data_IF_051362371868
#
_entry.id   IF_051362371868
#
_cell.length_a   1.000
_cell.length_b   1.000
_cell.length_c   1.000
_cell.angle_alpha   90.00
_cell.angle_beta   90.00
_cell.angle_gamma   90.00
#
_symmetry.space_group_name_H-M   'P 1'
#
loop_
_entity.id
_entity.type
_entity.pdbx_description
1 polymer ?
#
# COMPACT_ATOMS: atom_id res chain seq x y z
N UNK A 1 9.70 -4.43 -20.15
CA UNK A 1 8.47 -4.34 -20.15
C UNK A 1 8.06 -3.27 -19.87
N UNK A 2 7.23 -2.85 -18.63
CA UNK A 2 7.09 -1.36 -18.06
C UNK A 2 7.78 -0.03 -19.02
N UNK A 3 9.16 -0.35 -19.13
CA UNK A 3 9.66 1.27 -20.16
C UNK A 3 9.09 0.94 -21.28
N UNK A 4 8.46 0.34 -21.97
CA UNK A 4 8.26 -0.08 -23.45
C UNK A 4 6.84 0.31 -23.79
N UNK A 5 6.08 -0.30 -22.11
CA UNK A 5 4.54 -0.49 -22.42
C UNK A 5 3.65 0.73 -21.51
N UNK A 6 4.12 1.14 -20.64
CA UNK A 6 3.56 2.01 -19.76
C UNK A 6 2.68 2.72 -20.03
N UNK A 7 2.48 3.44 -21.35
CA UNK A 7 1.78 3.97 -22.34
C UNK A 7 0.38 3.28 -22.64
N UNK A 8 0.62 1.59 -22.48
CA UNK A 8 -0.80 0.93 -22.37
C UNK A 8 -1.50 1.08 -21.19
N UNK A 9 -1.00 1.34 -20.18
CA UNK A 9 -1.51 1.30 -19.00
C UNK A 9 -2.63 3.03 -18.69
N UNK A 10 -1.89 3.74 -19.30
CA UNK A 10 -2.82 5.53 -18.67
C UNK A 10 -2.62 6.01 -19.92
N UNK A 11 -4.42 6.48 -20.14
CA UNK A 11 -4.75 7.49 -21.04
C UNK A 11 -3.73 9.13 -20.75
N UNK A 12 -3.38 9.10 -19.14
CA UNK A 12 -2.43 10.78 -18.77
C UNK A 12 -1.50 11.05 -19.48
N UNK A 13 -1.37 11.86 -20.07
CA UNK A 13 0.27 12.13 -20.65
C UNK A 13 1.16 12.81 -19.03
N UNK A 14 2.46 11.59 -19.39
CA UNK A 14 3.43 12.71 -17.78
C UNK A 14 3.10 12.09 -16.93
N UNK A 15 2.63 11.23 -16.44
CA UNK A 15 2.76 10.39 -15.01
C UNK A 15 3.79 9.67 -15.33
N UNK A 16 4.15 9.99 -13.73
CA UNK A 16 5.16 8.93 -13.05
C UNK A 16 4.53 7.80 -12.46
N UNK A 17 5.85 6.66 -12.85
CA UNK A 17 5.13 5.09 -12.29
C UNK A 17 5.99 4.97 -11.46
N UNK A 18 5.73 4.63 -10.32
CA UNK A 18 6.75 3.49 -9.19
C UNK A 18 6.23 2.03 -9.18
N UNK A 19 7.16 1.14 -9.04
CA UNK A 19 6.69 -0.04 -9.14
C UNK A 19 7.58 -1.34 -8.27
N UNK A 20 7.09 -1.72 -7.56
CA UNK A 20 8.09 -2.84 -6.62
C UNK A 20 7.44 -3.91 -6.65
N UNK A 21 8.48 -5.56 -6.68
CA UNK A 21 8.18 -6.45 -6.57
C UNK A 21 8.89 -7.36 -6.08
N UNK A 22 8.12 -8.19 -5.01
CA UNK A 22 9.20 -8.50 -4.07
C UNK A 22 8.55 -10.24 -3.56
N UNK A 23 9.25 -10.75 -2.86
CA UNK A 23 8.69 -13.03 -2.26
C UNK A 23 8.56 -11.73 -1.19
N UNK A 24 7.94 -12.87 -0.32
CA UNK A 24 6.97 -12.61 1.16
C UNK A 24 8.41 -13.11 2.20
N UNK A 25 9.83 -13.39 1.36
CA UNK A 25 11.06 -13.29 1.98
C UNK A 25 11.95 -11.83 2.80
N UNK A 26 10.95 -11.27 1.54
CA UNK A 26 11.60 -9.91 1.82
C UNK A 26 12.59 -9.37 0.51
N UNK A 27 12.73 -10.32 -0.18
CA UNK A 27 13.42 -10.16 -2.07
C UNK A 27 13.26 -9.40 -2.74
N UNK A 28 13.83 -8.38 -2.78
CA UNK A 28 12.88 -7.41 -4.19
C UNK A 28 13.40 -8.35 -5.58
N UNK A 29 12.55 -8.18 -5.87
CA UNK A 29 12.39 -9.05 -7.36
C UNK A 29 12.52 -7.69 -8.59
N UNK A 30 12.19 -6.44 -8.42
CA UNK A 30 11.72 -5.23 -9.19
C UNK A 30 11.97 -4.33 -8.50
N UNK A 31 12.47 -3.63 -9.00
CA UNK A 31 11.81 -2.00 -8.48
C UNK A 31 12.36 -1.11 -9.51
N UNK A 32 11.62 -0.40 -10.27
CA UNK A 32 11.22 -0.04 -11.33
C UNK A 32 10.36 1.39 -11.68
N UNK A 33 10.80 2.32 -12.60
CA UNK A 33 9.97 3.83 -12.59
C UNK A 33 10.31 4.08 -14.16
N UNK A 34 9.35 4.64 -14.73
CA UNK A 34 9.10 4.89 -16.26
C UNK A 34 9.99 6.42 -16.05
N UNK A 35 10.44 6.90 -15.54
CA UNK A 35 11.33 7.79 -15.30
C UNK A 35 12.54 8.31 -15.93
N UNK A 36 12.95 6.67 -15.98
CA UNK A 36 14.60 6.61 -16.33
C UNK A 36 14.47 6.93 -17.51
N UNK A 37 14.76 7.89 -17.96
CA UNK A 37 15.23 8.48 -19.09
C UNK A 37 16.52 8.96 -19.58
N UNK A 38 16.92 8.23 -20.28
CA UNK A 38 18.21 8.34 -21.06
C UNK A 38 18.62 9.64 -21.75
N UNK A 39 17.47 10.64 -21.70
CA UNK A 39 17.58 11.84 -22.06
C UNK A 39 17.53 12.85 -21.21
N UNK A 40 17.56 13.00 -19.76
CA UNK A 40 17.68 13.71 -19.28
C UNK A 40 19.07 14.50 -19.44
N UNK A 41 19.01 15.88 -20.04
CA UNK A 41 20.39 16.68 -20.40
C UNK A 41 21.48 17.01 -19.10
N UNK A 42 20.48 16.58 -17.92
CA UNK A 42 21.15 17.06 -16.97
C UNK A 42 22.29 16.52 -16.12
N UNK A 43 21.92 14.70 -16.57
CA UNK A 43 22.49 13.45 -16.60
C UNK A 43 23.38 13.47 -17.46
N UNK A 44 23.20 13.59 -18.68
CA UNK A 44 24.31 13.84 -19.59
C UNK A 44 25.97 15.05 -19.01
N UNK A 45 25.20 15.91 -18.43
CA UNK A 45 26.09 16.78 -18.17
C UNK A 45 27.09 16.89 -16.60
N UNK A 46 26.34 16.02 -15.62
CA UNK A 46 26.69 15.61 -14.23
C UNK A 46 27.64 14.31 -14.38
N UNK A 47 27.53 13.52 -15.57
CA UNK A 47 28.08 12.17 -15.60
C UNK A 47 27.36 11.22 -13.98
N UNK A 48 26.82 11.85 -13.18
CA UNK A 48 26.12 11.00 -12.42
C UNK A 48 24.29 10.37 -13.25
N UNK A 49 24.18 9.40 -12.78
CA UNK A 49 23.56 8.40 -12.73
C UNK A 49 22.71 8.48 -11.30
N UNK A 50 22.16 9.82 -11.35
CA UNK A 50 21.13 9.28 -9.90
C UNK A 50 19.94 9.15 -10.50
N UNK A 51 19.52 8.19 -10.86
CA UNK A 51 17.80 8.40 -11.27
C UNK A 51 17.51 8.06 -10.12
N UNK A 52 16.51 9.45 -9.72
CA UNK A 52 14.95 9.58 -9.36
C UNK A 52 14.34 8.25 -9.30
N UNK A 53 14.52 7.54 -8.37
CA UNK A 53 13.41 6.22 -8.32
C UNK A 53 12.64 6.75 -7.95
N UNK A 54 11.06 7.08 -8.24
CA UNK A 54 9.60 7.24 -7.70
C UNK A 54 9.44 6.01 -6.97
N UNK A 55 9.84 4.84 -7.34
CA UNK A 55 9.48 3.73 -5.93
C UNK A 55 9.75 4.05 -4.58
N UNK A 56 11.13 4.87 -4.60
CA UNK A 56 11.81 5.17 -3.24
C UNK A 56 11.49 6.79 -2.62
N UNK A 57 10.69 7.79 -3.41
CA UNK A 57 10.19 8.79 -2.92
C UNK A 57 8.94 8.83 -2.35
N UNK A 58 8.47 9.25 -1.67
CA UNK A 58 7.29 9.57 -0.44
C UNK A 58 5.94 9.58 -1.44
N UNK A 59 5.04 9.01 -1.56
CA UNK A 59 3.87 9.54 -2.14
C UNK A 59 2.74 9.53 -0.93
N UNK A 60 1.62 9.90 -1.04
CA UNK A 60 0.08 9.68 -0.19
C UNK A 60 -0.42 8.45 -0.74
N UNK A 61 -0.49 7.61 0.37
CA UNK A 61 -1.05 6.06 -0.12
C UNK A 61 -2.31 6.19 -0.24
N UNK A 62 -2.99 7.10 0.08
CA UNK A 62 -4.57 7.40 0.00
C UNK A 62 -5.27 6.06 0.79
N UNK A 63 -6.12 5.48 0.64
CA UNK A 63 -7.08 4.19 1.34
C UNK A 63 -5.91 2.80 1.38
N UNK A 64 -5.23 2.87 0.58
CA UNK A 64 -4.10 1.30 0.32
C UNK A 64 -3.20 1.56 1.08
N UNK A 65 -3.44 2.15 2.68
CA UNK A 65 -3.04 2.31 3.98
C UNK A 65 -3.80 1.46 4.64
N UNK A 66 -4.72 1.66 4.42
CA UNK A 66 -5.71 0.63 5.62
C UNK A 66 -5.86 -0.51 6.09
N UNK A 67 -5.19 -1.55 5.20
CA UNK A 67 -4.80 -2.91 5.40
C UNK A 67 -3.65 -2.79 6.42
N UNK A 68 -2.84 -1.90 6.56
CA UNK A 68 -2.06 -2.16 7.48
C UNK A 68 -1.62 -1.26 8.74
N UNK A 69 -2.60 -0.09 8.16
CA UNK A 69 -2.54 0.87 9.44
C UNK A 69 -3.63 1.16 10.39
N UNK A 70 -4.87 0.22 9.72
CA UNK A 70 -5.92 0.44 10.37
C UNK A 70 -6.53 -1.43 10.71
N UNK A 71 -6.80 -2.30 9.53
CA UNK A 71 -7.47 -3.57 10.14
C UNK A 71 -6.29 -4.35 10.71
N UNK A 72 -4.81 -4.64 10.18
CA UNK A 72 -4.42 -5.31 10.96
C UNK A 72 -3.90 -5.00 12.74
N UNK A 73 -3.81 -3.88 12.88
CA UNK A 73 -3.68 -3.35 14.17
C UNK A 73 -4.62 -3.66 14.82
N UNK A 74 -6.04 -3.25 14.51
CA UNK A 74 -7.41 -3.25 15.02
C UNK A 74 -7.52 -5.02 15.20
N UNK A 75 -7.22 -5.62 14.07
CA UNK A 75 -7.66 -7.09 14.30
C UNK A 75 -6.46 -7.82 15.65
N UNK A 76 -5.19 -7.73 15.59
CA UNK A 76 -4.23 -7.82 16.64
C UNK A 76 -4.21 -7.14 17.97
N UNK A 77 -5.11 -6.63 18.33
CA UNK A 77 -5.30 -6.08 19.14
C UNK A 77 -6.83 -6.10 20.05
N UNK A 78 -7.35 -7.50 19.02
CA UNK A 78 -8.75 -7.95 19.17
C UNK A 78 -9.95 -6.54 19.54
N UNK A 79 -9.39 -5.92 19.05
CA UNK A 79 -10.36 -4.63 18.95
C UNK A 79 -11.76 -4.86 17.63
N UNK A 80 -11.31 -5.42 16.89
CA UNK A 80 -12.72 -5.97 15.50
C UNK A 80 -12.16 -7.45 15.91
N UNK A 81 -13.23 -8.12 14.95
CA UNK A 81 -13.21 -9.58 14.14
C UNK A 81 -13.44 -9.34 12.97
N UNK A 82 -13.31 -10.49 12.26
CA UNK A 82 -13.74 -10.59 10.63
C UNK A 82 -15.76 -10.32 10.51
N UNK A 83 -16.38 -10.81 11.37
CA UNK A 83 -17.76 -10.58 11.53
C UNK A 83 -18.18 -9.78 12.20
N UNK A 84 -17.30 -8.57 12.30
CA UNK A 84 -17.29 -7.36 13.10
C UNK A 84 -18.68 -6.25 13.06
N UNK A 85 -19.51 -5.55 12.98
CA UNK A 85 -20.28 -4.78 12.66
C UNK A 85 -19.49 -3.43 13.02
N UNK A 86 -18.84 -2.10 12.25
CA UNK A 86 -18.54 -0.76 12.20
C UNK A 86 -19.73 -0.16 12.16
N UNK A 87 -19.44 1.40 12.67
CA UNK A 87 -20.33 2.47 12.26
C UNK A 87 -19.20 3.39 11.00
N UNK A 88 -20.28 3.19 10.23
CA UNK A 88 -20.49 4.26 8.85
C UNK A 88 -20.67 5.68 8.87
N UNK A 89 -20.51 6.19 9.72
CA UNK A 89 -20.84 7.87 10.38
C UNK A 89 -19.48 8.67 10.36
N UNK A 90 -19.82 10.21 9.69
CA UNK A 90 -18.71 10.89 10.34
C UNK A 90 -18.66 11.02 11.68
N UNK A 91 -17.02 10.81 11.68
CA UNK A 91 -16.88 11.96 13.37
C UNK A 91 -17.17 12.99 13.31
N UNK A 92 -17.46 13.83 14.60
CA UNK A 92 -17.88 15.40 14.91
C UNK A 92 -16.36 15.84 14.84
N UNK A 93 -16.27 16.88 14.85
CA UNK A 93 -14.88 17.57 15.18
C UNK A 93 -13.50 16.69 14.25
N UNK A 94 -14.20 16.57 12.95
CA UNK A 94 -12.61 15.49 12.29
C UNK A 94 -11.95 16.44 11.27
N UNK A 95 -12.30 17.62 11.23
CA UNK A 95 -11.64 18.64 10.36
C UNK A 95 -11.24 20.07 11.26
N UNK A 96 -10.09 20.31 11.22
CA UNK A 96 -9.82 21.87 11.91
C UNK A 96 -10.72 22.83 12.15
N UNK A 97 -11.75 23.08 11.50
CA UNK A 97 -12.65 23.86 11.54
C UNK A 97 -13.82 23.72 12.05
N UNK A 98 -13.68 21.92 13.09
CA UNK A 98 -14.81 21.49 13.42
C UNK A 98 -15.79 20.64 12.59
N UNK A 99 -15.78 20.84 11.59
CA UNK A 99 -16.87 19.98 10.67
C UNK A 99 -16.48 18.60 10.87
N UNK A 100 -17.48 18.00 10.48
CA UNK A 100 -17.65 16.30 10.79
C UNK A 100 -16.85 15.45 9.37
N UNK A 101 -16.27 13.95 9.65
CA UNK A 101 -15.85 14.26 8.53
C UNK A 101 -15.08 12.36 8.87
N UNK A 102 -14.52 11.66 8.22
CA UNK A 102 -13.97 11.88 6.81
C UNK A 102 -15.38 11.92 5.63
N UNK A 103 -15.65 12.04 4.54
CA UNK A 103 -16.37 11.54 3.98
C UNK A 103 -16.18 9.99 3.13
N UNK A 104 -17.43 9.20 2.48
CA UNK A 104 -16.69 8.05 1.78
C UNK A 104 -17.05 8.87 0.32
N UNK A 105 -16.02 8.37 -0.44
CA UNK A 105 -15.77 8.60 -1.72
C UNK A 105 -17.17 9.32 -2.55
N UNK A 106 -18.56 8.33 -2.34
CA UNK A 106 -19.82 8.49 -3.00
C UNK A 106 -20.19 9.68 -2.27
N UNK A 107 -19.97 10.26 -1.39
CA UNK A 107 -20.60 11.07 -0.36
C UNK A 107 -21.82 10.82 0.82
N UNK A 108 -21.69 9.18 0.58
CA UNK A 108 -23.09 8.81 1.35
C UNK A 108 -22.58 7.41 2.44
N UNK A 109 -23.41 7.41 3.78
CA UNK A 109 -22.92 6.68 4.40
C UNK A 109 -24.24 5.63 5.11
N UNK A 110 -23.64 4.67 5.43
CA UNK A 110 -24.78 2.76 5.22
C UNK A 110 -25.36 3.57 7.11
N UNK A 111 -24.62 3.99 7.77
CA UNK A 111 -24.72 4.08 8.77
C UNK A 111 -24.04 2.98 10.25
N UNK A 112 -24.44 1.29 9.51
CA UNK A 112 -23.94 0.04 9.81
C UNK A 112 -23.04 -0.59 8.78
N UNK A 113 -22.02 -0.96 8.30
CA UNK A 113 -21.69 -1.93 7.88
C UNK A 113 -20.79 -2.86 8.49
N UNK A 114 -20.59 -3.98 7.94
CA UNK A 114 -19.47 -5.30 8.02
C UNK A 114 -18.12 -4.79 7.76
N UNK A 115 -17.51 -5.68 8.46
CA UNK A 115 -15.90 -5.19 7.89
C UNK A 115 -15.47 -5.48 6.59
N UNK A 116 -16.08 -7.10 5.92
CA UNK A 116 -16.21 -7.34 4.67
C UNK A 116 -16.65 -6.21 3.98
N UNK A 117 -17.72 -5.56 4.07
CA UNK A 117 -18.06 -4.57 2.96
C UNK A 117 -16.79 -3.42 3.21
N UNK A 118 -16.87 -3.08 4.22
CA UNK A 118 -16.18 -1.89 4.52
C UNK A 118 -14.55 -1.70 4.09
N UNK A 119 -13.87 -3.30 4.18
CA UNK A 119 -12.90 -3.00 2.89
C UNK A 119 -12.80 -3.09 2.22
N UNK A 120 -14.28 -4.06 0.97
CA UNK A 120 -14.38 -4.10 -0.19
C UNK A 120 -14.50 -3.06 -0.98
N UNK A 121 -15.51 -1.60 -0.28
CA UNK A 121 -15.55 -0.75 -0.95
C UNK A 121 -15.07 0.38 -0.26
N UNK A 122 -14.15 0.41 0.54
CA UNK A 122 -12.86 0.82 0.59
C UNK A 122 -13.57 2.17 1.82
N UNK A 123 -14.14 1.84 2.44
CA UNK A 123 -15.05 3.31 3.43
C UNK A 123 -14.21 3.89 4.26
N UNK A 124 -14.61 5.19 4.00
CA UNK A 124 -13.56 6.13 4.95
C UNK A 124 -14.09 6.56 6.46
N UNK A 125 -15.23 6.45 6.60
CA UNK A 125 -15.94 6.91 7.62
C UNK A 125 -15.50 6.00 9.14
N UNK A 126 -15.67 4.53 8.46
CA UNK A 126 -15.52 3.01 9.17
C UNK A 126 -14.43 3.29 9.93
N UNK A 127 -13.01 3.51 9.31
CA UNK A 127 -11.57 3.18 9.22
C UNK A 127 -11.09 4.22 10.13
N UNK A 128 -12.27 5.84 10.02
CA UNK A 128 -11.35 6.53 11.20
C UNK A 128 -12.22 6.58 12.68
N UNK A 129 -13.26 6.00 12.50
CA UNK A 129 -14.39 5.51 13.74
C UNK A 129 -13.16 4.13 14.17
N UNK A 130 -12.75 3.09 13.88
CA UNK A 130 -12.12 2.84 14.24
C UNK A 130 -10.22 3.16 14.88
N UNK A 131 -9.49 4.03 14.23
CA UNK A 131 -8.36 4.77 14.55
C UNK A 131 -9.24 5.48 15.64
N UNK A 132 -9.74 6.17 15.83
CA UNK A 132 -10.29 7.50 16.98
C UNK A 132 -10.52 6.65 17.80
N UNK A 133 -11.07 4.90 18.26
CA UNK A 133 -11.14 4.19 19.04
C UNK A 133 -9.95 3.50 20.01
N UNK A 134 -9.16 3.25 18.99
CA UNK A 134 -7.76 2.72 19.11
C UNK A 134 -6.54 3.84 19.59
N UNK A 135 -7.00 4.46 18.80
CA UNK A 135 -5.92 5.81 18.71
C UNK A 135 -5.16 5.80 17.82
N UNK A 136 -4.24 7.10 16.97
CA UNK A 136 -3.40 6.98 15.97
C UNK A 136 -2.03 6.73 16.53
N UNK A 137 -1.67 6.72 17.46
CA UNK A 137 -0.12 6.48 18.11
C UNK A 137 -0.14 4.80 18.15
N UNK A 138 -1.40 4.04 18.09
CA UNK A 138 -0.97 2.54 18.10
C UNK A 138 -0.94 2.20 16.72
N UNK A 139 -1.25 2.93 15.76
CA UNK A 139 -1.21 2.65 14.23
C UNK A 139 0.46 2.97 13.71
N UNK A 140 0.83 4.23 14.44
CA UNK A 140 1.80 4.75 13.89
C UNK A 140 2.90 3.76 14.73
N UNK A 141 2.87 3.86 15.86
CA UNK A 141 3.69 2.75 16.73
C UNK A 141 3.71 1.66 15.98
N UNK A 142 3.06 0.98 15.01
CA UNK A 142 3.07 -0.55 14.40
C UNK A 142 3.37 -0.45 13.24
N UNK A 143 3.09 0.70 12.72
CA UNK A 143 3.98 0.86 11.61
C UNK A 143 5.25 1.32 11.34
N UNK A 144 5.88 1.73 12.64
CA UNK A 144 7.19 2.27 12.43
C UNK A 144 8.51 0.98 13.27
N UNK A 145 7.37 0.26 14.08
CA UNK A 145 8.18 -0.73 15.51
C UNK A 145 7.96 -1.78 14.34
N UNK A 146 6.91 -2.69 14.19
CA UNK A 146 6.73 -3.52 13.56
C UNK A 146 6.95 -3.72 11.93
N UNK A 147 6.50 -3.06 11.17
CA UNK A 147 6.42 -2.79 9.62
C UNK A 147 7.99 -1.83 9.32
N UNK A 148 9.09 -1.43 10.36
CA UNK A 148 10.19 -0.51 10.04
C UNK A 148 9.48 0.36 8.99
N UNK A 149 8.44 0.95 8.66
CA UNK A 149 8.32 2.48 8.03
C UNK A 149 8.90 3.23 8.43
N UNK A 150 9.90 4.02 7.75
CA UNK A 150 10.86 5.12 8.04
C UNK A 150 10.43 6.53 7.69
N UNK A 151 9.70 6.67 6.95
CA UNK A 151 8.85 8.06 6.02
C UNK A 151 8.01 8.72 6.94
N UNK A 152 7.73 8.36 7.76
CA UNK A 152 6.21 8.71 8.57
C UNK A 152 7.47 9.76 9.66
N UNK A 153 6.18 11.00 10.02
CA UNK A 153 6.63 11.80 11.10
C UNK A 153 5.87 11.46 12.44
N UNK A 154 6.58 12.56 13.73
CA UNK A 154 5.80 11.89 14.53
C UNK A 154 4.64 12.70 15.14
N UNK A 155 4.09 13.75 14.04
CA UNK A 155 2.86 14.45 13.89
C UNK A 155 1.61 13.43 13.06
N UNK A 156 2.40 12.28 12.48
CA UNK A 156 1.22 10.78 11.91
C UNK A 156 1.00 10.10 13.26
N UNK A 157 1.55 10.55 14.19
CA UNK A 157 1.49 9.94 15.83
C UNK A 157 0.10 10.25 16.45
N UNK A 158 -0.57 11.58 15.93
CA UNK A 158 -1.69 12.18 16.80
C UNK A 158 -2.75 12.47 15.60
N UNK A 159 -2.35 12.40 13.97
CA UNK A 159 -3.36 12.29 13.20
C UNK A 159 -4.31 11.46 12.59
N UNK A 160 -5.25 11.38 12.89
CA UNK A 160 -6.35 10.56 12.51
C UNK A 160 -6.33 10.42 11.25
N UNK A 161 -6.68 11.35 10.32
CA UNK A 161 -6.69 11.14 8.88
C UNK A 161 -5.78 10.65 8.21
N UNK A 162 -4.48 10.90 8.50
CA UNK A 162 -3.13 10.62 8.09
C UNK A 162 -3.08 9.12 8.36
N UNK A 163 -3.27 8.48 9.45
CA UNK A 163 -2.82 7.01 9.51
C UNK A 163 -4.25 6.38 9.26
N UNK A 164 -5.48 6.68 9.11
CA UNK A 164 -7.00 6.12 9.15
C UNK A 164 -6.73 5.81 7.19
N UNK A 165 -6.74 7.00 6.48
CA UNK A 165 -7.08 7.08 5.06
C UNK A 165 -5.65 7.74 4.40
N UNK A 166 -4.46 7.79 4.67
CA UNK A 166 -3.28 8.23 3.96
C UNK A 166 -3.23 9.33 3.42
N UNK A 167 -3.36 10.24 4.27
CA UNK A 167 -3.03 11.70 4.53
C UNK A 167 -1.61 11.85 5.59
N UNK A 168 -0.70 11.33 4.98
CA UNK A 168 0.15 11.79 6.07
C UNK A 168 1.34 12.15 5.96
N UNK A 169 2.02 12.78 7.03
CA UNK A 169 2.98 14.05 6.73
C UNK A 169 3.61 14.19 5.87
N UNK A 170 4.31 12.97 5.61
CA UNK A 170 5.69 12.97 4.30
C UNK A 170 4.91 12.02 3.51
N UNK A 171 4.08 11.51 3.65
CA UNK A 171 3.56 10.29 2.65
C UNK A 171 4.40 8.83 2.59
N UNK A 172 4.72 7.76 1.89
CA UNK A 172 5.59 6.61 1.84
C UNK A 172 5.86 5.76 0.43
N UNK A 173 7.30 5.86 0.47
CA UNK A 173 7.45 4.93 -0.83
C UNK A 173 6.90 3.86 -1.20
N UNK A 174 6.88 3.82 -2.39
CA UNK A 174 6.64 2.47 -2.96
C UNK A 174 7.10 0.35 -2.37
N UNK A 175 8.27 1.37 -2.22
CA UNK A 175 9.52 -0.06 -1.00
C UNK A 175 8.58 -0.09 -0.13
N UNK A 176 8.54 0.83 0.85
CA UNK A 176 8.38 0.54 1.91
C UNK A 176 6.57 0.04 2.09
N UNK A 177 6.12 0.67 1.60
CA UNK A 177 4.73 0.29 1.02
C UNK A 177 4.65 -1.39 0.54
N UNK A 178 5.29 -1.94 -0.24
CA UNK A 178 5.50 -3.67 -0.48
C UNK A 178 5.89 -4.06 0.54
N UNK A 179 6.80 -3.40 1.43
CA UNK A 179 7.47 -4.27 2.19
C UNK A 179 6.75 -4.82 3.70
N UNK A 180 5.90 -3.70 3.67
CA UNK A 180 4.74 -4.10 4.57
C UNK A 180 3.55 -4.84 4.56
N UNK A 181 3.31 -4.70 3.34
CA UNK A 181 2.41 -5.83 2.44
C UNK A 181 2.28 -7.40 2.51
N UNK A 182 3.90 -7.68 2.46
CA UNK A 182 4.37 -8.70 2.70
C UNK A 182 3.84 -10.03 4.27
N UNK A 183 3.63 -9.47 4.85
CA UNK A 183 2.72 -9.53 6.53
C UNK A 183 1.28 -10.49 6.35
N UNK A 184 0.87 -10.15 4.88
CA UNK A 184 -0.49 -11.11 4.62
C UNK A 184 -0.46 -12.45 3.81
N UNK A 185 1.13 -12.32 3.16
CA UNK A 185 1.24 -13.80 2.24
C UNK A 185 2.19 -14.49 2.92
N UNK A 186 2.38 -14.60 4.10
CA UNK A 186 3.77 -15.08 4.86
C UNK A 186 3.42 -15.68 6.34
N UNK A 187 1.91 -15.30 6.57
CA UNK A 187 1.58 -15.68 8.23
C UNK A 187 2.51 -14.62 9.10
N UNK A 188 1.96 -13.39 8.79
CA UNK A 188 2.27 -12.46 9.98
C UNK A 188 3.80 -11.88 10.11
N UNK A 189 4.86 -12.68 9.01
CA UNK A 189 6.32 -12.32 9.25
C UNK A 189 6.84 -10.77 8.45
N UNK A 190 7.80 -9.97 9.28
CA UNK A 190 8.03 -9.05 8.56
C UNK A 190 9.69 -9.50 8.41
N UNK A 191 9.95 -9.13 6.89
CA UNK A 191 11.39 -9.43 6.50
C UNK A 191 11.82 -7.62 6.02
N UNK A 192 13.19 -7.17 6.41
CA UNK A 192 13.69 -6.18 6.18
C UNK A 192 13.89 -6.73 4.15
N UNK A 193 13.64 -5.77 3.57
CA UNK A 193 13.70 -6.07 2.34
C UNK A 193 14.90 -5.71 1.57
N UNK A 194 15.16 -6.35 0.89
CA UNK A 194 16.47 -6.78 0.24
C UNK A 194 16.76 -6.95 -1.15
N UNK A 195 17.90 -6.79 -1.48
CA UNK A 195 18.00 -6.68 -2.99
C UNK A 195 19.73 -7.83 -3.48
N UNK A 196 20.98 -7.41 -2.18
CA UNK A 196 21.70 -8.23 -2.13
C UNK A 196 21.92 -9.46 -1.28
N UNK A 197 21.86 -10.77 -2.05
CA UNK A 197 21.43 -11.97 -1.32
C UNK A 197 23.48 -12.09 -0.57
N UNK A 198 24.16 -12.25 -1.09
CA UNK A 198 25.53 -12.62 -0.75
C UNK A 198 26.54 -11.59 -1.25
N UNK A 199 27.67 -11.04 -0.40
CA UNK A 199 28.72 -10.97 -1.22
C UNK A 199 30.21 -11.49 -0.88
N UNK A 200 30.63 -11.93 -1.51
CA UNK A 200 31.94 -12.23 -1.64
C UNK A 200 33.27 -12.03 -1.86
N UNK A 201 34.64 -11.74 -1.63
CA UNK A 201 36.04 -11.05 -1.85
C UNK A 201 36.13 -12.01 -3.00
N UNK A 202 37.71 -11.68 -3.92
CA UNK A 202 38.32 -12.54 -4.94
C UNK A 202 38.51 -13.91 -4.54
N UNK A 203 39.00 -14.23 -3.16
CA UNK A 203 39.66 -15.45 -2.62
C UNK A 203 38.43 -16.39 -2.13
N UNK A 204 36.75 -15.78 -2.66
CA UNK A 204 36.06 -16.87 -1.52
C UNK A 204 35.66 -16.37 -0.61
N UNK A 205 35.79 -15.44 0.13
CA UNK A 205 35.78 -15.01 1.79
C UNK A 205 34.15 -14.54 1.41
N UNK A 206 33.11 -15.38 2.48
CA UNK A 206 32.10 -14.45 2.46
C UNK A 206 32.70 -13.14 3.15
N UNK A 207 31.77 -11.79 2.68
CA UNK A 207 31.84 -10.50 2.98
C UNK A 207 30.60 -9.97 4.01
N UNK A 208 29.43 -10.71 3.01
CA UNK A 208 28.29 -10.67 3.74
C UNK A 208 27.14 -11.39 3.31
N UNK A 209 26.22 -12.16 3.72
CA UNK A 209 25.59 -12.95 3.26
C UNK A 209 23.65 -12.89 4.27
N UNK A 210 22.88 -12.19 3.55
CA UNK A 210 21.71 -12.01 3.91
C UNK A 210 20.76 -13.01 4.92
N UNK A 211 21.31 -14.69 4.95
CA UNK A 211 20.60 -15.68 5.97
C UNK A 211 21.23 -15.20 7.05
N UNK A 212 22.48 -14.75 7.53
CA UNK A 212 22.95 -14.63 8.14
C UNK A 212 22.61 -13.31 9.16
N UNK A 213 22.20 -12.26 8.09
CA UNK A 213 22.22 -10.75 9.26
C UNK A 213 20.91 -10.27 9.15
N UNK A 214 19.99 -10.82 8.53
CA UNK A 214 18.44 -10.66 8.73
C UNK A 214 17.87 -11.37 9.75
N UNK A 215 17.06 -10.45 10.25
CA UNK A 215 16.53 -11.06 11.44
C UNK A 215 14.68 -10.97 10.93
N UNK A 216 14.24 -12.27 11.06
CA UNK A 216 12.79 -12.63 10.80
C UNK A 216 11.77 -11.92 12.50
N UNK A 217 10.77 -11.08 11.83
CA UNK A 217 10.15 -10.30 13.27
C UNK A 217 8.39 -10.71 12.91
N UNK A 218 7.89 -11.17 13.88
CA UNK A 218 6.47 -11.94 14.12
C UNK A 218 5.80 -10.29 14.14
N UNK A 219 5.64 -9.54 12.86
CA UNK A 219 4.62 -8.47 13.13
C UNK A 219 3.24 -8.39 13.54
N UNK A 220 2.55 -9.61 13.05
CA UNK A 220 1.07 -9.48 13.35
C UNK A 220 0.96 -11.39 13.66
N UNK A 221 -0.14 -11.55 14.03
CA UNK A 221 -0.12 -12.69 14.90
C UNK A 221 -0.65 -13.73 13.25
N UNK A 222 -0.35 -15.54 13.46
CA UNK A 222 -0.69 -15.71 12.31
C UNK A 222 -2.05 -16.15 12.14
N UNK A 223 -3.20 -15.97 12.95
CA UNK A 223 -4.58 -15.82 12.84
C UNK A 223 -5.03 -14.40 12.50
N UNK A 224 -4.48 -13.29 12.90
CA UNK A 224 -4.28 -12.03 11.84
C UNK A 224 -3.90 -11.50 10.73
N UNK A 225 -3.10 -12.21 10.10
CA UNK A 225 -2.54 -12.59 8.60
C UNK A 225 -3.39 -13.42 8.03
N UNK A 226 -4.33 -14.25 8.70
CA UNK A 226 -5.20 -15.44 7.94
C UNK A 226 -6.36 -14.56 7.79
N UNK A 227 -6.93 -13.87 8.62
CA UNK A 227 -7.90 -12.76 8.84
C UNK A 227 -8.02 -12.18 7.24
N UNK A 228 -6.51 -11.32 7.61
CA UNK A 228 -6.32 -10.20 6.47
C UNK A 228 -5.84 -10.40 5.13
N UNK A 229 -5.58 -11.79 4.77
CA UNK A 229 -5.73 -12.32 3.48
C UNK A 229 -7.19 -12.91 3.22
N UNK A 230 -7.64 -13.04 4.18
CA UNK A 230 -9.44 -12.98 3.60
C UNK A 230 -10.40 -12.06 3.56
N UNK A 231 -10.05 -10.85 3.94
CA UNK A 231 -10.41 -9.44 4.03
C UNK A 231 -10.28 -9.09 2.70
N UNK A 232 -8.28 -9.28 2.48
CA UNK A 232 -8.01 -8.72 0.88
C UNK A 232 -8.34 -9.14 -0.09
N UNK A 233 -8.85 -10.48 -0.53
CA UNK A 233 -9.43 -10.74 -1.27
C UNK A 233 -11.11 -10.34 -1.61
N UNK A 234 -11.14 -9.67 -0.87
CA UNK A 234 -13.10 -9.11 -1.15
C UNK A 234 -12.97 -7.66 -1.65
N UNK A 235 -11.94 -6.62 -1.85
CA UNK A 235 -12.12 -5.90 -3.07
C UNK A 235 -11.42 -6.40 -4.48
N UNK A 236 -11.30 -7.41 -4.45
CA UNK A 236 -10.81 -8.02 -5.78
C UNK A 236 -12.80 -9.28 -6.48
N UNK A 237 -12.94 -9.80 -5.79
CA UNK A 237 -13.83 -11.05 -5.74
C UNK A 237 -15.17 -10.44 -5.09
N UNK A 238 -15.48 -9.40 -4.47
CA UNK A 238 -17.07 -8.63 -4.00
C UNK A 238 -16.98 -9.58 -2.58
N UNK A 239 -17.91 -9.49 -2.04
CA UNK A 239 -18.91 -10.08 -0.78
C UNK A 239 -20.06 -11.15 -1.69
N UNK A 240 -20.65 -11.80 -0.47
CA UNK A 240 -22.11 -12.89 -0.60
C UNK A 240 -22.94 -10.91 -0.80
N UNK A 241 -22.76 -9.76 -0.05
CA UNK A 241 -24.05 -9.23 -0.64
C UNK A 241 -23.30 -7.97 -1.37
N UNK A 242 -24.29 -7.18 -1.83
CA UNK A 242 -24.32 -6.14 -2.71
C UNK A 242 -23.07 -5.48 -2.75
N UNK A 243 -21.98 -5.39 -2.08
CA UNK A 243 -20.85 -4.43 -1.72
C UNK A 243 -20.06 -4.84 -3.07
N UNK A 244 -19.47 -3.12 -3.66
CA UNK A 244 -19.00 -2.89 -4.44
C UNK A 244 -17.36 -3.51 -4.60
N UNK A 245 -17.22 -4.06 -5.29
CA UNK A 245 -15.49 -4.54 -4.95
C UNK A 245 -14.81 -3.61 -6.13
N UNK A 246 -13.75 -2.88 -5.57
CA UNK A 246 -13.06 -1.36 -5.39
C UNK A 246 -11.68 -1.77 -6.97
N UNK A 247 -11.56 -3.28 -6.95
CA UNK A 247 -10.56 -3.97 -7.75
C UNK A 247 -10.92 -5.19 -8.97
N UNK A 248 -11.84 -5.30 -9.08
CA UNK A 248 -12.87 -6.48 -9.77
C UNK A 248 -11.86 -6.39 -11.44
N UNK A 249 -11.33 -5.71 -11.70
CA UNK A 249 -10.73 -5.16 -12.79
C UNK A 249 -9.29 -5.75 -13.05
N UNK A 250 -8.85 -6.66 -11.72
CA UNK A 250 -7.50 -7.48 -11.75
C UNK A 250 -7.78 -9.12 -11.19
N UNK A 251 -8.82 -8.81 -11.54
CA UNK A 251 -9.81 -10.63 -11.16
C UNK A 251 -9.03 -11.73 -11.94
N UNK A 252 -8.27 -12.40 -11.78
CA UNK A 252 -8.28 -13.71 -12.04
C UNK A 252 -8.64 -15.24 -11.72
N UNK A 253 -9.01 -15.94 -12.48
CA UNK A 253 -10.02 -17.27 -12.16
C UNK A 253 -9.03 -18.27 -11.71
N UNK A 254 -7.70 -18.10 -12.05
CA UNK A 254 -6.39 -19.06 -12.27
C UNK A 254 -5.51 -18.92 -11.36
N UNK A 255 -5.87 -17.44 -10.41
CA UNK A 255 -4.96 -17.09 -9.24
C UNK A 255 -5.31 -16.77 -8.47
N UNK A 256 -5.00 -17.07 -7.22
CA UNK A 256 -5.28 -16.34 -5.54
C UNK A 256 -4.51 -15.25 -5.04
N UNK A 257 -5.87 -13.99 -5.27
CA UNK A 257 -4.94 -12.99 -5.14
C UNK A 257 -5.31 -12.71 -4.01
N UNK A 258 -4.57 -11.11 -3.50
CA UNK A 258 -5.01 -10.55 -2.51
C UNK A 258 -5.07 -8.76 -3.17
N UNK A 259 -5.86 -7.70 -2.77
CA UNK A 259 -5.17 -6.82 -3.50
C UNK A 259 -6.13 -5.54 -2.77
N UNK A 260 -5.51 -4.10 -2.92
CA UNK A 260 -6.89 -2.91 -2.11
C UNK A 260 -5.79 -1.83 -3.04
N UNK A 261 -7.12 -1.27 -3.59
CA UNK A 261 -6.81 0.16 -4.48
C UNK A 261 -6.26 1.51 -3.38
N UNK A 262 -5.51 2.42 -3.74
CA UNK A 262 -5.70 3.81 -3.08
C UNK A 262 -5.72 4.93 -4.15
N UNK A 263 -6.68 5.71 -3.86
CA UNK A 263 -6.88 7.26 -4.32
C UNK A 263 -6.83 8.16 -3.26
N UNK A 264 -6.21 9.51 -3.58
CA UNK A 264 -5.97 10.44 -3.01
C UNK A 264 -7.42 11.20 -3.29
N UNK A 265 -7.74 12.07 -2.30
CA UNK A 265 -8.17 13.24 -2.48
C UNK A 265 -8.15 14.32 -3.61
N UNK A 266 -8.16 14.63 -4.96
CA UNK A 266 -8.14 15.13 -6.21
C UNK A 266 -7.37 14.41 -6.84
N UNK A 267 -7.61 12.89 -6.77
CA UNK A 267 -6.61 11.66 -7.60
C UNK A 267 -5.39 12.21 -8.10
N UNK A 268 -4.73 12.57 -7.47
CA UNK A 268 -2.95 13.66 -7.78
C UNK A 268 -2.43 12.15 -7.50
N UNK A 269 -2.49 10.73 -6.37
CA UNK A 269 -1.99 9.99 -6.13
C UNK A 269 -2.90 8.36 -6.61
N UNK A 270 -2.27 7.26 -7.47
CA UNK A 270 -3.22 6.29 -8.10
C UNK A 270 -2.37 5.17 -7.44
N UNK A 271 -2.83 4.18 -6.47
CA UNK A 271 -2.41 3.44 -5.52
C UNK A 271 -2.41 1.93 -6.19
N UNK A 272 -1.92 0.58 -6.47
CA UNK A 272 -2.74 -0.59 -6.30
C UNK A 272 -1.57 -1.64 -5.67
N UNK A 273 -1.91 -2.36 -4.41
CA UNK A 273 -0.86 -2.79 -4.16
C UNK A 273 -2.13 -4.52 -3.93
N UNK A 274 -1.09 -5.24 -4.70
CA UNK A 274 -1.91 -6.95 -5.33
C UNK A 274 -0.74 -7.72 -4.84
N UNK A 275 -0.89 -8.53 -4.18
CA UNK A 275 -0.44 -9.86 -3.90
C UNK A 275 -1.06 -11.10 -4.65
N UNK A 276 -0.16 -12.14 -4.61
CA UNK A 276 -0.50 -13.66 -5.26
C UNK A 276 0.13 -14.81 -4.36
N UNK A 277 0.03 -16.06 -4.19
CA UNK A 277 0.98 -16.87 -4.01
C UNK A 277 2.39 -16.75 -3.72
N UNK A 278 2.69 -15.85 -4.76
CA UNK A 278 4.29 -16.08 -4.65
C UNK A 278 5.40 -14.46 -4.60
N UNK A 279 4.37 -13.86 -4.64
CA UNK A 279 4.90 -12.30 -4.21
C UNK A 279 3.68 -11.04 -4.01
N UNK A 280 3.84 -9.95 -4.01
CA UNK A 280 3.70 -8.60 -3.42
C UNK A 280 4.07 -8.18 -4.41
N UNK A 281 3.26 -7.02 -5.00
CA UNK A 281 3.55 -5.99 -5.80
C UNK A 281 2.88 -4.71 -5.62
N UNK A 282 3.47 -3.59 -5.19
CA UNK A 282 3.04 -1.96 -5.20
C UNK A 282 3.20 -1.20 -6.09
N UNK A 283 2.32 -0.48 -6.80
CA UNK A 283 2.40 0.41 -7.62
C UNK A 283 2.05 1.57 -7.18
N UNK A 284 2.72 2.90 -7.90
CA UNK A 284 2.20 4.00 -7.07
C UNK A 284 1.72 4.99 -8.95
N UNK A 285 1.08 5.66 -9.13
CA UNK A 285 1.02 6.86 -10.21
C UNK A 285 0.90 7.35 -9.84
N UNK A 286 1.56 8.88 -10.55
CA UNK A 286 1.40 10.47 -9.82
C UNK A 286 1.96 11.54 -10.91
N UNK A 287 1.77 12.56 -10.58
CA UNK A 287 2.32 13.52 -11.19
C UNK A 287 3.39 14.35 -10.41
N UNK A 288 4.78 15.02 -11.33
CA UNK A 288 5.35 15.50 -10.81
C UNK A 288 5.05 17.02 -9.75
N UNK A 289 4.36 17.60 -10.31
CA UNK A 289 3.53 18.82 -9.52
C UNK A 289 2.01 18.59 -9.18
N UNK A 290 1.81 17.12 -8.49
CA UNK A 290 0.47 16.95 -7.90
C UNK A 290 -0.64 17.59 -8.79
N UNK A 291 -0.63 17.01 -9.99
CA UNK A 291 -2.02 16.81 -10.92
C UNK A 291 -2.97 15.65 -11.02
N UNK A 292 -4.42 16.27 -11.45
CA UNK A 292 -5.43 15.42 -11.11
C UNK A 292 -5.27 14.22 -12.46
N UNK A 293 -4.84 12.47 -11.81
CA UNK A 293 -5.24 11.97 -12.81
C UNK A 293 -6.29 11.24 -13.12
N UNK A 294 -7.08 11.43 -13.92
CA UNK A 294 -7.99 10.86 -14.57
C UNK A 294 -8.23 9.38 -14.86
N UNK A 295 -7.27 8.75 -15.49
CA UNK A 295 -7.76 7.25 -15.07
C UNK A 295 -6.87 6.53 -14.04
N UNK A 296 -8.02 6.64 -13.05
CA UNK A 296 -7.97 6.07 -11.79
C UNK A 296 -7.79 4.34 -11.94
N UNK A 297 -7.68 3.62 -12.81
CA UNK A 297 -7.38 2.40 -13.30
C UNK A 297 -5.89 2.11 -13.48
N UNK A 298 -5.35 2.93 -13.67
CA UNK A 298 -3.94 2.96 -14.31
C UNK A 298 -2.86 2.08 -13.68
N UNK A 299 -3.03 2.32 -12.26
CA UNK A 299 -2.36 1.32 -11.42
C UNK A 299 -2.54 -0.33 -11.37
N UNK A 300 -3.95 -0.47 -10.98
CA UNK A 300 -4.62 -1.87 -11.72
C UNK A 300 -4.20 -2.88 -12.83
N UNK A 301 -4.21 -1.83 -14.32
CA UNK A 301 -3.89 -1.91 -15.57
C UNK A 301 -2.17 -2.30 -15.36
N UNK A 302 -1.50 -1.81 -14.98
CA UNK A 302 -0.28 -2.14 -14.81
C UNK A 302 -0.18 -3.58 -13.94
N UNK A 303 -0.55 -3.65 -12.92
CA UNK A 303 -0.69 -5.07 -12.34
C UNK A 303 -0.73 -5.89 -13.33
N UNK A 304 -2.22 -6.14 -13.83
CA UNK A 304 -2.38 -6.89 -14.74
C UNK A 304 -1.46 -7.46 -15.76
N UNK A 305 -0.64 -6.16 -16.54
CA UNK A 305 0.28 -6.31 -17.23
C UNK A 305 1.84 -7.07 -16.50
N UNK A 306 2.13 -6.53 -15.75
CA UNK A 306 3.23 -7.56 -14.81
C UNK A 306 2.48 -9.01 -14.71
N UNK A 307 1.60 -9.06 -14.48
CA UNK A 307 0.90 -10.49 -14.29
C UNK A 307 1.33 -11.47 -15.56
N UNK A 308 0.45 -10.76 -16.57
CA UNK A 308 0.29 -11.61 -17.41
C UNK A 308 1.47 -11.84 -18.48
N UNK A 309 2.81 -11.33 -17.97
CA UNK A 309 4.16 -11.10 -18.50
C UNK A 309 4.94 -12.17 -17.83
#
# INVERSE_FOLDING_TARGET
YLKNNWQEFTSDSGIWSGVCLMEYDGRILCVNTNQANDDNELLKKTGNRVQNNVSYSTNQPGSSIKPISVYAPALENNLITYGSVLKDEPLPNYFDDGSEGPNNFDGTFAGTVNVDQAITESLNAPVAQLINQMSPLVSYQFLTQNLHITSLSEEDSYNVGGVAIGGLTNGISVREMTGAYQIFGNGGKYYTPYTVYRIEDNEGNVIYDYQQNHSEEQAISFDTATIMNKLLHLPINGTDTDAYPTANMVRRDDLDQIGKTGTTEDSNDVWYMGGTTAFVCGIWNGHEYKEEIYDTNSAKKMYNGIIDW
#
